data_IF_523729848918
#
_entry.id   IF_523729848918
#
_cell.length_a   1.000
_cell.length_b   1.000
_cell.length_c   1.000
_cell.angle_alpha   90.00
_cell.angle_beta   90.00
_cell.angle_gamma   90.00
#
_symmetry.space_group_name_H-M   'P 1'
#
loop_
_entity.id
_entity.type
_entity.pdbx_description
1 polymer ?
#
# COMPACT_ATOMS: atom_id res chain seq x y z
N UNK A 1 -8.47 7.59 37.54
CA UNK A 1 -9.63 6.46 36.68
C UNK A 1 -9.99 7.12 35.38
N UNK A 2 -9.56 6.42 34.78
CA UNK A 2 -9.67 6.45 33.17
C UNK A 2 -10.87 6.29 32.24
N UNK A 3 -11.41 7.21 31.81
CA UNK A 3 -12.79 6.97 31.20
C UNK A 3 -12.09 6.33 29.47
N UNK A 4 -12.16 4.95 29.50
CA UNK A 4 -12.23 4.06 28.56
C UNK A 4 -13.56 3.44 28.82
N UNK A 5 -13.66 3.41 27.12
CA UNK A 5 -15.05 3.20 26.75
C UNK A 5 -16.35 3.92 26.41
N UNK A 6 -16.40 5.05 25.88
CA UNK A 6 -17.38 5.99 25.45
C UNK A 6 -17.95 5.44 24.10
N UNK A 7 -18.92 3.82 24.02
CA UNK A 7 -19.59 4.20 23.12
C UNK A 7 -20.15 4.59 21.66
N UNK A 8 -19.68 4.94 20.57
CA UNK A 8 -20.27 6.40 19.82
C UNK A 8 -21.37 6.48 19.79
N UNK A 9 -21.16 8.46 20.11
CA UNK A 9 -23.24 8.81 20.54
C UNK A 9 -24.03 8.07 19.23
N UNK A 10 -25.16 8.27 19.36
CA UNK A 10 -25.82 7.89 18.52
C UNK A 10 -26.02 8.90 17.11
N UNK A 11 -25.54 9.81 17.27
CA UNK A 11 -25.31 11.13 16.37
C UNK A 11 -24.00 10.50 15.49
N UNK A 12 -22.95 9.90 15.94
CA UNK A 12 -21.78 9.10 14.89
C UNK A 12 -22.25 8.31 14.55
N UNK A 13 -23.39 7.48 14.89
CA UNK A 13 -24.07 6.21 14.58
C UNK A 13 -25.30 6.75 13.03
N UNK A 14 -25.86 7.65 13.26
CA UNK A 14 -26.58 8.23 12.32
C UNK A 14 -25.36 8.44 11.30
N UNK A 15 -24.57 9.27 11.45
CA UNK A 15 -23.79 9.95 10.52
C UNK A 15 -23.05 8.67 9.39
N UNK A 16 -22.62 7.37 10.07
CA UNK A 16 -22.72 6.63 9.55
C UNK A 16 -23.35 5.50 8.54
N UNK A 17 -24.60 6.21 8.92
CA UNK A 17 -25.89 5.84 7.91
C UNK A 17 -26.29 7.01 6.75
N UNK A 18 -25.72 7.60 6.52
CA UNK A 18 -25.96 8.35 5.27
C UNK A 18 -24.75 7.37 3.98
N UNK A 19 -25.16 7.62 3.14
CA UNK A 19 -24.13 7.18 1.93
C UNK A 19 -23.19 8.06 2.04
N UNK A 20 -21.97 7.09 1.76
CA UNK A 20 -20.34 8.41 1.16
C UNK A 20 -21.07 8.66 -0.35
N UNK A 21 -20.59 9.98 -0.09
CA UNK A 21 -20.62 11.10 -1.46
C UNK A 21 -19.72 10.72 -2.40
N UNK A 22 -20.36 11.00 -3.53
CA UNK A 22 -19.08 10.42 -4.78
C UNK A 22 -18.36 11.35 -4.64
N UNK A 23 -16.99 11.04 -4.94
CA UNK A 23 -15.71 11.49 -4.63
C UNK A 23 -14.71 11.07 -5.90
N UNK A 24 -13.68 12.18 -6.60
CA UNK A 24 -12.57 11.71 -7.32
C UNK A 24 -11.27 10.70 -6.28
N UNK A 25 -10.71 9.49 -7.31
CA UNK A 25 -10.46 8.22 -6.23
C UNK A 25 -8.70 9.01 -6.66
N UNK A 26 -8.25 9.15 -5.51
CA UNK A 26 -7.15 9.62 -5.63
C UNK A 26 -5.59 8.77 -5.15
N UNK A 27 -6.22 7.24 -4.85
CA UNK A 27 -4.81 6.37 -4.65
C UNK A 27 -4.45 6.37 -5.52
N UNK A 28 -2.80 6.21 -5.40
CA UNK A 28 -1.93 5.84 -6.87
C UNK A 28 -1.62 4.14 -6.30
N UNK A 29 -1.66 3.20 -7.24
CA UNK A 29 -0.91 2.30 -6.99
C UNK A 29 0.67 1.99 -6.67
N UNK A 30 1.19 1.14 -5.85
CA UNK A 30 2.97 1.34 -5.68
C UNK A 30 3.07 -0.53 -5.40
N UNK A 31 4.47 -0.13 -5.25
CA UNK A 31 5.04 -1.39 -4.17
C UNK A 31 6.57 -0.66 -3.69
N UNK A 32 6.45 -1.85 -2.74
CA UNK A 32 8.18 -1.52 -2.47
C UNK A 32 9.17 -3.09 -3.08
N UNK A 33 9.78 -2.08 -3.23
CA UNK A 33 11.27 -3.50 -3.91
C UNK A 33 11.96 -3.67 -3.61
N UNK A 34 12.47 -4.30 -2.83
CA UNK A 34 13.82 -4.34 -2.15
C UNK A 34 14.24 -5.86 -3.08
N UNK A 35 14.12 -6.72 -3.46
CA UNK A 35 13.82 -7.77 -4.37
C UNK A 35 14.50 -7.57 -6.04
N UNK A 36 13.98 -6.25 -6.07
CA UNK A 36 13.69 -5.87 -7.70
C UNK A 36 15.04 -5.86 -8.41
N UNK A 37 15.82 -5.57 -7.55
CA UNK A 37 17.44 -5.03 -7.98
C UNK A 37 17.13 -6.45 -9.01
N UNK A 38 17.23 -7.44 -8.76
CA UNK A 38 17.39 -8.91 -9.93
C UNK A 38 16.25 -8.41 -11.09
N UNK A 39 15.05 -8.24 -10.63
CA UNK A 39 14.06 -8.10 -11.51
C UNK A 39 14.05 -7.01 -12.46
N UNK A 40 13.87 -6.05 -11.74
CA UNK A 40 13.52 -4.65 -12.41
C UNK A 40 14.92 -4.21 -13.33
N UNK A 41 16.00 -4.85 -13.32
CA UNK A 41 17.35 -4.51 -13.47
C UNK A 41 18.08 -5.33 -14.40
N UNK A 42 18.17 -7.04 -13.83
CA UNK A 42 19.10 -7.86 -14.47
C UNK A 42 18.59 -9.45 -14.68
N UNK A 43 17.37 -9.51 -14.28
CA UNK A 43 16.33 -10.98 -14.00
C UNK A 43 15.67 -11.23 -15.31
N UNK A 44 15.86 -12.56 -16.19
CA UNK A 44 15.58 -12.84 -17.34
C UNK A 44 13.91 -13.01 -17.47
N UNK A 45 13.44 -12.64 -16.37
CA UNK A 45 11.70 -12.57 -16.23
C UNK A 45 11.64 -10.78 -15.89
N UNK A 46 12.48 -10.00 -15.94
CA UNK A 46 12.38 -8.39 -15.81
C UNK A 46 11.17 -7.86 -16.99
N UNK A 47 11.05 -8.18 -18.02
CA UNK A 47 9.70 -7.71 -18.74
C UNK A 47 8.33 -7.91 -18.46
N UNK A 48 8.61 -9.55 -18.27
CA UNK A 48 7.41 -10.40 -17.64
C UNK A 48 6.87 -9.36 -16.33
N UNK A 49 8.00 -8.97 -15.23
CA UNK A 49 7.18 -8.60 -14.08
C UNK A 49 6.91 -7.12 -14.35
N UNK A 50 8.01 -6.14 -15.33
CA UNK A 50 7.47 -4.84 -15.82
C UNK A 50 5.59 -4.72 -16.25
N UNK A 51 5.70 -5.70 -17.54
CA UNK A 51 3.86 -6.04 -17.68
C UNK A 51 3.26 -5.91 -16.97
N UNK A 52 3.26 -7.28 -15.69
CA UNK A 52 2.41 -6.91 -14.49
C UNK A 52 2.45 -5.83 -13.81
N UNK A 53 3.59 -5.07 -13.79
CA UNK A 53 3.37 -3.98 -12.69
C UNK A 53 2.84 -2.98 -13.55
N UNK A 54 2.84 -3.04 -15.19
CA UNK A 54 1.83 -1.74 -15.57
C UNK A 54 0.39 -2.02 -15.61
N UNK A 55 -0.14 -3.65 -15.84
CA UNK A 55 -0.95 -3.56 -15.56
C UNK A 55 -1.78 -3.75 -14.05
N UNK A 56 -1.11 -3.55 -13.13
CA UNK A 56 -1.79 -3.19 -11.62
C UNK A 56 -1.44 -1.32 -11.85
N UNK A 57 -1.36 -0.99 -12.57
CA UNK A 57 -1.16 0.76 -12.85
C UNK A 57 -0.26 1.22 -11.81
N UNK A 58 0.88 0.38 -11.67
CA UNK A 58 1.88 0.94 -10.64
C UNK A 58 2.32 2.40 -10.92
N UNK A 59 1.89 3.65 -9.66
CA UNK A 59 2.34 4.78 -10.40
C UNK A 59 3.85 5.24 -9.63
N UNK A 60 4.29 4.63 -8.42
CA UNK A 60 5.25 4.63 -7.67
C UNK A 60 5.64 3.27 -7.36
N UNK A 61 7.05 3.39 -7.11
CA UNK A 61 8.14 2.35 -6.77
C UNK A 61 8.76 2.78 -5.78
N UNK A 62 8.90 1.99 -4.42
CA UNK A 62 9.45 2.77 -3.30
C UNK A 62 10.77 2.04 -3.10
N UNK A 63 12.32 2.09 -3.25
CA UNK A 63 13.33 1.86 -3.38
C UNK A 63 14.07 2.51 -2.30
N UNK A 64 14.80 1.19 -1.53
CA UNK A 64 15.89 1.87 -0.51
C UNK A 64 16.97 2.00 -1.24
N UNK A 65 17.56 3.37 -0.81
CA UNK A 65 19.52 3.68 -0.88
C UNK A 65 20.19 3.33 0.16
N UNK A 66 21.03 2.62 0.66
CA UNK A 66 21.97 2.44 2.16
C UNK A 66 21.29 1.05 2.72
N UNK A 67 20.59 0.07 1.96
CA UNK A 67 19.61 -1.29 2.55
C UNK A 67 19.78 -2.58 1.63
N UNK A 68 20.13 -3.73 2.14
CA UNK A 68 20.72 -4.54 1.42
C UNK A 68 19.52 -5.14 1.31
N UNK A 69 19.35 -6.29 -0.06
CA UNK A 69 20.00 -6.34 -1.03
C UNK A 69 20.63 -5.53 -1.71
N UNK A 70 20.11 -4.26 -1.86
CA UNK A 70 19.78 -3.20 -2.68
C UNK A 70 21.60 -2.49 -3.03
N UNK A 71 21.75 -1.98 -4.41
CA UNK A 71 23.18 -1.80 -4.26
C UNK A 71 23.42 -0.34 -3.56
N UNK A 72 24.47 -0.60 -2.83
CA UNK A 72 24.73 0.65 -2.07
C UNK A 72 25.37 1.95 -3.14
N UNK A 73 24.76 3.29 -3.44
CA UNK A 73 24.65 3.81 -4.52
C UNK A 73 26.13 4.64 -4.22
N UNK A 74 26.66 4.47 -3.20
CA UNK A 74 28.35 5.10 -3.13
C UNK A 74 29.42 3.80 -3.40
N UNK A 75 28.77 2.41 -3.32
CA UNK A 75 29.60 1.87 -3.89
C UNK A 75 29.34 1.31 -5.18
N UNK A 76 28.32 1.35 -5.51
CA UNK A 76 28.23 0.88 -6.70
C UNK A 76 27.10 1.52 -7.66
N UNK A 77 26.99 3.02 -8.22
CA UNK A 77 26.16 3.83 -8.46
C UNK A 77 25.57 3.09 -9.84
N UNK A 78 26.31 2.98 -10.73
CA UNK A 78 26.18 1.96 -11.83
C UNK A 78 24.92 0.73 -11.68
N UNK A 79 25.03 -0.03 -10.51
CA UNK A 79 24.24 -0.92 -10.01
C UNK A 79 22.47 -0.35 -9.85
N UNK A 80 22.85 0.79 -8.87
CA UNK A 80 21.94 1.58 -8.37
C UNK A 80 21.00 2.45 -9.41
N UNK A 81 21.80 3.11 -9.99
CA UNK A 81 21.19 4.02 -11.36
C UNK A 81 20.38 3.07 -12.48
N UNK A 82 21.12 1.91 -12.38
CA UNK A 82 20.13 0.83 -13.69
C UNK A 82 19.12 0.52 -12.81
N UNK A 83 19.15 0.03 -11.64
CA UNK A 83 17.60 -0.22 -10.46
C UNK A 83 17.00 1.08 -11.01
N UNK A 84 17.46 2.25 -10.93
CA UNK A 84 16.39 3.66 -10.56
C UNK A 84 15.30 3.31 -12.24
N UNK A 85 16.57 3.37 -13.37
CA UNK A 85 15.83 3.39 -15.13
C UNK A 85 14.71 1.97 -14.62
N UNK A 86 14.93 1.13 -14.57
CA UNK A 86 14.07 -0.30 -14.36
C UNK A 86 12.70 -0.09 -13.50
N UNK A 87 12.75 0.88 -12.54
CA UNK A 87 11.52 1.61 -11.95
C UNK A 87 10.73 2.61 -13.28
N UNK A 88 12.00 3.41 -14.05
CA UNK A 88 11.17 4.44 -14.58
C UNK A 88 10.71 3.57 -15.87
N UNK A 89 11.33 2.57 -16.05
CA UNK A 89 10.76 1.54 -17.49
C UNK A 89 9.48 0.86 -17.27
N UNK A 90 9.39 0.95 -15.84
CA UNK A 90 8.02 -0.08 -15.65
C UNK A 90 7.00 1.34 -15.85
N UNK A 91 7.04 2.70 -16.03
CA UNK A 91 6.01 3.88 -16.04
C UNK A 91 6.14 4.03 -14.31
N UNK A 92 6.82 3.91 -13.62
CA UNK A 92 6.68 4.37 -12.52
C UNK A 92 7.52 5.13 -11.53
N UNK A 93 7.42 6.65 -11.04
CA UNK A 93 7.65 7.28 -10.13
C UNK A 93 8.91 6.80 -8.93
N UNK A 94 9.95 6.97 -8.75
CA UNK A 94 10.73 5.88 -7.72
C UNK A 94 10.22 7.22 -6.58
N UNK A 95 10.46 6.16 -5.43
CA UNK A 95 10.42 6.90 -4.40
C UNK A 95 11.55 6.21 -3.44
N UNK A 96 12.80 7.08 -3.24
CA UNK A 96 13.84 6.85 -2.58
C UNK A 96 13.85 6.76 -1.09
N UNK A 97 14.07 5.56 -0.26
CA UNK A 97 14.03 5.88 0.65
C UNK A 97 15.62 5.46 1.38
N UNK A 98 16.08 6.68 1.68
CA UNK A 98 17.06 7.05 2.97
C UNK A 98 16.84 5.55 3.93
N UNK A 99 17.23 5.26 4.30
CA UNK A 99 17.24 3.61 5.22
C UNK A 99 17.50 3.85 6.48
N UNK A 100 18.98 4.17 6.47
CA UNK A 100 19.60 3.56 7.96
C UNK A 100 20.92 4.76 7.94
N UNK A 101 20.97 5.02 8.90
CA UNK A 101 22.33 5.88 9.29
C UNK A 101 22.33 4.83 11.03
N UNK A 102 23.75 5.56 10.91
CA UNK A 102 24.54 4.33 12.48
C UNK A 102 24.30 5.14 13.58
N UNK A 103 24.23 5.09 14.51
CA UNK A 103 24.60 5.68 15.85
C UNK A 103 26.00 5.95 15.80
N UNK A 104 26.01 7.32 16.68
CA UNK A 104 25.01 7.97 17.58
C UNK A 104 24.32 8.99 16.70
N UNK A 105 22.81 8.52 17.10
CA UNK A 105 22.17 9.32 16.22
C UNK A 105 21.84 10.97 16.98
N UNK A 106 22.60 12.01 17.72
CA UNK A 106 22.66 12.91 18.10
C UNK A 106 23.82 13.97 17.98
N UNK A 107 24.57 12.84 17.31
CA UNK A 107 26.02 13.38 16.89
C UNK A 107 25.69 14.65 15.79
N UNK A 108 25.92 15.65 15.68
CA UNK A 108 25.74 16.63 14.55
C UNK A 108 26.75 16.41 13.19
N UNK A 109 27.91 15.93 13.59
CA UNK A 109 28.70 15.57 12.76
C UNK A 109 28.28 14.37 12.08
N UNK A 110 27.56 13.52 12.72
CA UNK A 110 27.44 12.68 11.88
C UNK A 110 25.98 12.44 11.14
N UNK A 111 25.01 13.40 11.53
CA UNK A 111 23.83 14.19 11.34
C UNK A 111 24.30 14.61 9.43
N UNK A 112 24.97 15.68 10.01
CA UNK A 112 25.59 16.52 8.30
C UNK A 112 26.10 15.77 7.41
N UNK A 113 26.83 14.56 8.12
CA UNK A 113 27.40 13.57 7.08
C UNK A 113 26.18 12.49 6.39
N UNK A 114 25.19 12.48 7.09
CA UNK A 114 24.55 11.41 6.38
C UNK A 114 23.40 12.36 5.18
N UNK A 115 22.92 13.62 5.94
CA UNK A 115 22.51 14.51 5.15
C UNK A 115 23.76 14.87 4.09
N UNK A 116 24.87 15.00 3.73
CA UNK A 116 25.71 14.86 2.83
C UNK A 116 25.57 14.08 1.71
N UNK A 117 25.45 12.85 2.24
CA UNK A 117 25.40 11.17 1.57
C UNK A 117 24.22 11.41 0.89
N UNK A 118 22.87 11.85 1.57
CA UNK A 118 21.66 11.80 0.97
C UNK A 118 21.51 12.74 -0.09
N UNK A 119 22.20 14.02 0.07
CA UNK A 119 22.65 14.90 -1.24
C UNK A 119 23.12 14.56 -1.95
N UNK A 120 24.00 14.01 -2.24
CA UNK A 120 25.43 12.89 -3.32
C UNK A 120 24.13 12.58 -4.25
N UNK A 121 23.46 11.17 -3.63
CA UNK A 121 22.36 10.76 -3.94
C UNK A 121 21.48 11.49 -5.18
N UNK A 122 20.68 12.44 -4.44
CA UNK A 122 19.83 13.04 -5.52
C UNK A 122 20.88 13.73 -6.22
N UNK A 123 21.85 14.65 -6.15
CA UNK A 123 22.42 15.35 -7.14
C UNK A 123 22.86 14.19 -8.37
N UNK A 124 23.12 13.29 -7.90
CA UNK A 124 23.29 12.09 -8.68
C UNK A 124 22.22 11.68 -9.96
N UNK A 125 21.22 11.74 -9.25
CA UNK A 125 19.61 11.54 -10.00
C UNK A 125 19.73 12.53 -10.94
N UNK A 126 19.82 13.85 -10.67
CA UNK A 126 19.20 15.37 -11.23
C UNK A 126 20.49 15.33 -12.71
N UNK A 127 21.95 14.79 -12.39
CA UNK A 127 23.05 14.75 -13.28
C UNK A 127 22.53 13.89 -14.07
N UNK A 128 21.77 12.05 -13.62
CA UNK A 128 21.86 11.70 -14.60
C UNK A 128 20.51 11.64 -15.70
N UNK A 129 19.17 12.11 -14.98
CA UNK A 129 17.91 12.40 -15.33
C UNK A 129 17.35 13.96 -16.03
N UNK A 130 18.13 14.57 -15.23
CA UNK A 130 17.76 16.04 -15.35
C UNK A 130 16.72 16.72 -14.39
N UNK A 131 16.50 17.92 -13.75
CA UNK A 131 16.34 18.24 -12.79
C UNK A 131 14.39 18.20 -12.80
N UNK A 132 14.04 18.09 -14.37
CA UNK A 132 12.79 18.47 -14.53
C UNK A 132 12.24 16.95 -14.13
N UNK A 133 12.77 15.93 -14.34
CA UNK A 133 12.16 14.80 -13.64
C UNK A 133 12.47 14.44 -12.41
N UNK A 134 13.47 14.45 -12.04
CA UNK A 134 13.92 14.22 -10.65
C UNK A 134 12.87 15.37 -9.48
N UNK A 135 12.04 16.12 -9.90
CA UNK A 135 11.83 17.05 -9.20
C UNK A 135 10.15 16.16 -8.64
N UNK A 136 9.90 15.74 -9.70
CA UNK A 136 8.27 14.39 -9.38
C UNK A 136 8.69 13.67 -8.57
N UNK A 137 10.11 13.35 -8.30
CA UNK A 137 10.02 11.87 -7.70
C UNK A 137 10.30 11.93 -6.00
N UNK A 138 9.99 11.17 -5.08
CA UNK A 138 9.67 10.87 -4.06
C UNK A 138 10.89 10.86 -3.04
N UNK A 139 11.14 11.43 -1.77
CA UNK A 139 12.24 11.09 -1.57
C UNK A 139 11.78 10.89 0.07
N UNK A 140 11.99 10.01 0.65
CA UNK A 140 11.81 9.59 2.06
C UNK A 140 12.64 9.20 2.86
N UNK A 141 13.02 10.27 3.83
CA UNK A 141 13.68 10.02 5.23
C UNK A 141 13.66 9.40 6.04
N UNK A 142 14.23 8.15 5.87
CA UNK A 142 14.27 6.88 7.10
C UNK A 142 13.32 6.09 6.77
N UNK A 143 12.97 5.00 7.19
CA UNK A 143 12.08 3.66 7.32
C UNK A 143 12.16 3.31 9.05
N UNK A 144 10.61 3.20 9.54
CA UNK A 144 10.60 2.98 10.67
C UNK A 144 11.62 3.21 12.13
N UNK A 145 11.36 4.34 12.35
CA UNK A 145 12.59 5.13 13.22
C UNK A 145 12.23 4.75 14.43
N UNK A 146 10.73 4.37 14.54
CA UNK A 146 10.27 4.17 15.91
C UNK A 146 10.43 2.55 15.94
N UNK A 147 10.92 1.51 15.15
CA UNK A 147 11.23 -0.19 15.53
C UNK A 147 12.41 -0.12 15.82
N UNK A 148 12.62 -0.88 16.83
CA UNK A 148 14.02 -1.09 17.17
C UNK A 148 14.86 -2.12 16.57
N UNK A 149 13.70 -2.97 15.63
CA UNK A 149 14.53 -4.23 15.06
C UNK A 149 14.68 -3.71 13.76
N UNK A 150 14.47 -2.44 13.14
CA UNK A 150 14.53 -2.12 11.43
C UNK A 150 15.23 -0.83 11.94
N UNK A 151 14.67 0.06 12.26
CA UNK A 151 14.86 1.51 12.61
C UNK A 151 15.82 2.34 13.46
N UNK A 152 16.05 1.39 14.80
CA UNK A 152 17.36 2.33 15.39
C UNK A 152 16.15 2.39 16.92
N UNK A 153 15.05 2.50 17.01
CA UNK A 153 14.11 2.74 18.01
C UNK A 153 14.30 4.56 18.39
N UNK A 154 14.52 4.85 17.38
CA UNK A 154 14.67 6.79 17.80
C UNK A 154 13.71 7.00 18.53
N UNK A 155 14.25 8.56 19.34
CA UNK A 155 12.97 9.05 19.80
C UNK A 155 12.25 10.46 18.96
N UNK A 156 11.74 10.91 18.95
CA UNK A 156 10.96 11.82 17.88
C UNK A 156 12.24 12.98 17.46
N UNK A 157 12.08 13.44 18.47
CA UNK A 157 13.42 14.39 18.56
C UNK A 157 14.79 14.33 17.67
N UNK A 158 15.38 13.18 17.99
CA UNK A 158 16.63 12.52 17.06
C UNK A 158 16.04 12.63 15.25
N UNK A 159 14.93 11.83 15.35
CA UNK A 159 14.37 12.15 13.72
C UNK A 159 13.91 13.50 13.66
N UNK A 160 13.70 14.03 14.20
CA UNK A 160 13.52 15.41 13.35
C UNK A 160 14.78 16.13 13.24
N UNK A 161 15.81 16.16 14.18
CA UNK A 161 16.32 16.91 14.00
C UNK A 161 17.78 16.06 12.72
N UNK A 162 17.38 14.51 11.88
CA UNK A 162 18.01 14.11 11.22
C UNK A 162 17.25 14.11 9.87
N UNK A 163 15.60 14.70 10.07
CA UNK A 163 14.66 14.84 9.01
C UNK A 163 14.86 16.57 8.47
N UNK A 164 15.45 17.57 9.06
CA UNK A 164 15.66 18.95 8.71
C UNK A 164 16.79 18.84 8.25
N UNK A 165 17.84 18.08 8.56
CA UNK A 165 18.99 18.11 8.16
C UNK A 165 19.00 17.59 6.69
N UNK A 166 18.49 16.16 6.30
CA UNK A 166 18.50 15.70 4.95
C UNK A 166 17.69 16.73 4.22
N UNK A 167 16.10 17.01 4.67
CA UNK A 167 15.34 17.36 3.84
C UNK A 167 15.71 18.76 3.67
N UNK A 168 16.66 19.76 4.48
CA UNK A 168 16.85 21.34 4.03
C UNK A 168 18.12 20.76 2.63
N UNK A 169 19.28 19.91 2.93
CA UNK A 169 20.28 19.93 1.90
C UNK A 169 19.29 19.19 0.52
N UNK A 170 18.54 18.70 0.47
CA UNK A 170 17.32 17.81 -0.52
C UNK A 170 17.09 19.19 -1.47
N UNK A 171 16.20 20.09 -0.92
CA UNK A 171 15.77 20.61 -1.22
C UNK A 171 16.31 21.89 -2.15
N UNK A 172 17.47 22.08 -1.05
CA UNK A 172 18.71 23.16 -1.71
C UNK A 172 18.98 22.60 -3.41
N UNK A 173 19.21 20.99 -3.54
CA UNK A 173 19.00 20.94 -4.91
C UNK A 173 18.03 21.20 -5.89
N UNK A 174 16.80 20.89 -5.40
CA UNK A 174 15.63 20.68 -6.01
C UNK A 174 14.48 21.97 -6.24
N UNK A 175 15.18 23.01 -5.29
CA UNK A 175 14.18 24.29 -5.09
C UNK A 175 14.77 24.75 -6.82
N UNK A 176 15.44 24.77 -7.43
CA UNK A 176 16.04 25.24 -8.99
C UNK A 176 14.96 24.69 -10.16
N UNK A 177 14.34 23.96 -9.66
CA UNK A 177 13.80 22.63 -10.64
C UNK A 177 12.35 23.04 -10.36
N UNK A 178 11.78 23.27 -9.37
CA UNK A 178 10.03 22.91 -8.82
C UNK A 178 9.29 23.65 -9.82
N UNK A 179 9.78 24.99 -10.27
CA UNK A 179 8.97 25.90 -11.23
C UNK A 179 7.41 26.03 -10.30
N UNK A 180 7.63 26.48 -8.93
CA UNK A 180 6.39 26.70 -8.10
C UNK A 180 5.62 25.52 -7.62
N UNK A 181 6.05 24.40 -8.06
CA UNK A 181 5.82 23.04 -7.49
C UNK A 181 6.63 22.80 -5.98
N UNK A 182 5.18 21.70 -5.57
CA UNK A 182 6.06 21.32 -4.24
C UNK A 182 6.47 20.10 -4.11
N UNK A 183 8.26 19.96 -3.59
CA UNK A 183 9.03 19.08 -3.69
C UNK A 183 8.25 18.12 -2.56
N UNK A 184 8.32 16.60 -3.22
CA UNK A 184 8.05 15.53 -2.62
C UNK A 184 8.91 14.79 -1.47
N UNK A 185 9.38 15.90 -0.77
CA UNK A 185 10.60 15.16 0.95
C UNK A 185 9.22 14.34 1.30
N UNK A 186 9.33 14.07 2.33
CA UNK A 186 8.80 12.83 3.00
C UNK A 186 9.21 12.14 4.35
N UNK A 187 8.40 11.51 4.87
CA UNK A 187 8.62 10.77 5.97
C UNK A 187 7.48 10.62 7.02
N UNK A 188 7.61 9.79 7.95
CA UNK A 188 8.82 8.79 8.46
C UNK A 188 8.77 7.47 8.25
N UNK A 189 7.80 7.03 6.99
CA UNK A 189 7.84 5.28 7.14
C UNK A 189 7.32 5.05 8.12
N UNK A 190 6.65 5.75 9.26
CA UNK A 190 6.37 4.94 10.70
C UNK A 190 6.09 3.61 10.82
N UNK A 191 6.39 2.82 11.48
CA UNK A 191 5.73 1.79 12.13
C UNK A 191 4.24 1.97 12.73
N UNK A 192 3.23 1.16 11.90
CA UNK A 192 2.09 1.75 12.64
C UNK A 192 1.18 0.56 13.46
N UNK A 193 2.18 -0.79 13.51
CA UNK A 193 1.55 -1.64 14.31
C UNK A 193 1.70 -2.05 15.59
N UNK A 194 3.19 -1.87 16.25
CA UNK A 194 3.74 -1.66 17.32
C UNK A 194 3.68 -0.69 18.31
N UNK A 195 3.21 0.37 17.64
CA UNK A 195 3.11 1.67 18.88
C UNK A 195 2.23 2.31 18.71
N UNK A 196 1.07 2.71 20.04
CA UNK A 196 0.00 3.46 19.92
C UNK A 196 -0.10 5.10 19.52
N UNK A 197 1.11 5.43 20.00
CA UNK A 197 1.96 6.99 19.44
C UNK A 197 2.17 6.92 17.82
N UNK A 198 2.46 6.50 17.16
CA UNK A 198 3.00 6.69 15.71
C UNK A 198 1.85 7.82 14.66
N UNK A 199 0.66 8.03 15.44
CA UNK A 199 -0.09 8.86 14.21
C UNK A 199 0.27 10.24 15.26
N UNK A 200 0.79 10.23 16.28
CA UNK A 200 1.81 11.49 17.20
C UNK A 200 2.88 11.92 16.64
N UNK A 201 3.75 11.19 16.00
CA UNK A 201 4.75 11.38 15.51
C UNK A 201 4.55 12.00 13.88
N UNK A 202 3.42 11.45 12.88
CA UNK A 202 2.72 12.44 12.02
C UNK A 202 2.46 13.83 12.52
N UNK A 203 1.63 13.99 13.39
CA UNK A 203 1.12 15.16 13.84
C UNK A 203 2.33 16.16 13.95
N UNK A 204 3.24 15.43 14.62
CA UNK A 204 4.38 16.23 15.54
C UNK A 204 5.39 16.67 14.22
N UNK A 205 5.29 15.82 13.21
CA UNK A 205 6.13 15.89 12.03
C UNK A 205 5.37 17.39 11.50
N UNK A 206 4.08 17.71 11.05
CA UNK A 206 3.47 17.85 10.27
C UNK A 206 3.61 19.36 10.97
N UNK A 207 3.41 19.70 11.65
CA UNK A 207 3.55 20.92 13.05
C UNK A 207 5.06 21.71 13.08
N UNK A 208 5.98 20.84 13.71
CA UNK A 208 7.44 20.91 13.52
C UNK A 208 7.96 21.33 12.10
N UNK A 209 7.50 20.81 11.36
CA UNK A 209 8.26 21.24 9.66
C UNK A 209 7.71 22.31 9.05
N UNK A 210 8.77 23.20 8.61
CA UNK A 210 7.85 23.99 7.42
C UNK A 210 7.42 23.23 6.63
N UNK A 211 6.50 24.05 5.89
CA UNK A 211 5.61 23.18 5.04
C UNK A 211 5.87 23.18 4.22
N UNK A 212 7.04 23.74 3.57
CA UNK A 212 7.88 23.42 2.05
C UNK A 212 8.81 22.78 2.09
N UNK A 213 8.89 22.04 3.44
CA UNK A 213 10.25 20.62 3.33
C UNK A 213 9.33 19.47 3.74
N UNK A 214 8.00 19.74 3.67
CA UNK A 214 7.19 18.29 3.46
C UNK A 214 6.45 18.41 2.73
N UNK A 215 6.34 17.20 1.66
CA UNK A 215 5.26 17.26 0.54
C UNK A 215 4.13 15.60 0.29
N UNK A 216 4.72 15.12 1.76
CA UNK A 216 4.13 13.40 2.08
C UNK A 216 4.40 13.65 3.45
N UNK A 217 3.52 12.39 4.02
CA UNK A 217 3.85 11.64 5.29
C UNK A 217 3.40 10.18 5.34
N UNK A 218 4.62 9.27 5.35
CA UNK A 218 4.23 8.20 5.06
C UNK A 218 4.11 7.21 6.39
N UNK A 219 3.53 6.46 6.65
CA UNK A 219 3.15 5.05 7.59
C UNK A 219 2.82 3.76 7.13
N UNK A 220 3.24 2.30 7.98
CA UNK A 220 3.00 1.11 7.83
C UNK A 220 1.96 0.50 8.30
N UNK A 221 1.31 -0.30 7.67
CA UNK A 221 -0.06 -1.03 8.41
C UNK A 221 0.17 -2.51 8.05
N UNK A 222 0.13 -3.42 8.69
CA UNK A 222 -0.08 -4.53 8.07
C UNK A 222 -1.53 -5.41 8.74
N UNK A 223 -1.96 -7.15 8.58
CA UNK A 223 -2.46 -7.24 8.87
C UNK A 223 -2.43 -8.26 10.07
N UNK A 224 -1.57 -8.84 10.63
CA UNK A 224 -1.33 -9.43 11.93
C UNK A 224 -0.74 -8.41 12.78
N UNK A 225 -1.65 -7.62 13.67
CA UNK A 225 -1.26 -7.33 15.03
C UNK A 225 -0.84 -8.26 15.78
N UNK A 226 0.58 -8.20 16.74
CA UNK A 226 0.73 -8.64 17.48
C UNK A 226 0.38 -7.72 18.59
N UNK A 227 -1.00 -8.14 19.96
CA UNK A 227 -0.71 -7.96 21.20
C UNK A 227 0.46 -7.90 21.71
N UNK A 228 0.63 -7.04 22.07
CA UNK A 228 2.20 -7.50 23.15
C UNK A 228 2.03 -8.96 24.49
N UNK A 229 1.31 -10.18 23.81
CA UNK A 229 0.92 -11.20 24.29
C UNK A 229 2.27 -12.00 23.55
N UNK A 230 2.90 -12.50 24.53
CA UNK A 230 4.22 -13.15 24.15
C UNK A 230 3.83 -14.24 23.43
N UNK A 231 4.34 -14.16 21.60
CA UNK A 231 3.57 -15.41 21.14
C UNK A 231 3.71 -17.15 21.83
N UNK A 232 4.26 -17.20 22.59
CA UNK A 232 4.02 -18.56 23.42
C UNK A 232 2.87 -18.65 23.72
N UNK A 233 1.90 -17.57 24.56
CA UNK A 233 0.35 -17.84 24.97
C UNK A 233 -0.82 -18.26 23.92
N UNK A 234 -0.20 -17.85 22.81
CA UNK A 234 -1.44 -18.04 21.37
C UNK A 234 -0.98 -19.46 20.28
N UNK A 235 0.20 -19.93 20.81
CA UNK A 235 1.04 -21.14 20.53
C UNK A 235 1.22 -21.58 19.32
N UNK A 236 2.35 -22.11 18.97
CA UNK A 236 2.53 -22.87 17.52
C UNK A 236 1.35 -23.13 16.83
N UNK A 237 0.12 -22.77 17.15
CA UNK A 237 -0.83 -23.91 16.78
C UNK A 237 -1.71 -22.47 15.58
N UNK A 238 -1.71 -21.83 16.01
CA UNK A 238 -1.79 -20.24 15.12
C UNK A 238 -1.17 -20.18 13.62
N UNK A 239 0.24 -20.88 13.41
CA UNK A 239 0.45 -21.41 12.75
C UNK A 239 0.70 -22.30 11.82
N UNK A 240 -0.30 -23.01 12.49
CA UNK A 240 -1.01 -24.34 11.33
C UNK A 240 -1.20 -24.53 10.32
N UNK A 241 -2.08 -25.05 9.20
CA UNK A 241 -2.59 -24.97 7.92
C UNK A 241 -3.73 -24.86 7.84
N UNK A 242 -3.90 -23.37 7.00
CA UNK A 242 -4.75 -22.67 6.71
C UNK A 242 -6.62 -23.46 7.00
N UNK A 243 -6.03 -24.95 6.70
CA UNK A 243 -6.94 -26.04 6.64
C UNK A 243 -7.04 -26.30 8.27
N UNK A 244 -6.40 -26.18 9.10
CA UNK A 244 -6.61 -26.34 10.50
C UNK A 244 -7.43 -25.27 10.72
N UNK A 245 -8.10 -25.43 12.46
CA UNK A 245 -8.90 -24.64 12.64
C UNK A 245 -8.27 -23.30 13.12
N UNK A 246 -7.27 -23.33 13.48
CA UNK A 246 -6.45 -22.90 14.31
C UNK A 246 -5.50 -21.86 13.34
N UNK A 247 -5.48 -22.19 11.75
CA UNK A 247 -5.04 -21.19 10.47
C UNK A 247 -6.79 -20.60 9.83
N UNK A 248 -8.28 -21.19 10.21
CA UNK A 248 -9.15 -20.45 9.78
C UNK A 248 -9.75 -19.77 11.18
N UNK A 249 -8.78 -18.98 12.11
CA UNK A 249 -9.03 -18.32 13.22
C UNK A 249 -8.51 -17.35 12.79
N UNK A 250 -7.09 -17.82 12.36
CA UNK A 250 -6.25 -16.46 12.18
C UNK A 250 -6.35 -15.54 10.86
N UNK A 251 -6.56 -16.32 10.14
CA UNK A 251 -7.21 -15.84 8.82
C UNK A 251 -8.49 -14.75 9.10
N UNK A 252 -9.45 -15.48 9.71
CA UNK A 252 -10.73 -14.52 10.45
C UNK A 252 -10.37 -13.23 11.02
N UNK A 253 -8.70 -13.59 11.99
CA UNK A 253 -8.11 -12.60 12.75
C UNK A 253 -7.97 -11.15 12.03
N UNK A 254 -7.03 -11.73 10.58
CA UNK A 254 -6.11 -11.14 9.50
C UNK A 254 -7.29 -9.95 8.63
N UNK A 255 -8.43 -10.58 8.12
CA UNK A 255 -9.22 -10.17 7.31
C UNK A 255 -9.93 -9.51 8.28
N UNK A 256 -10.44 -9.59 9.70
CA UNK A 256 -11.01 -8.58 10.28
C UNK A 256 -9.96 -7.37 10.82
N UNK A 257 -8.96 -7.21 10.41
CA UNK A 257 -7.94 -6.05 10.30
C UNK A 257 -8.14 -5.20 9.18
N UNK A 258 -8.66 -5.39 7.95
CA UNK A 258 -8.98 -4.87 6.89
C UNK A 258 -9.29 -3.43 7.35
N UNK A 259 -10.43 -3.05 8.25
CA UNK A 259 -11.11 -1.75 8.36
C UNK A 259 -10.13 -0.99 9.12
N UNK A 260 -9.15 -1.33 9.54
CA UNK A 260 -8.07 -0.47 10.26
C UNK A 260 -7.15 0.46 9.16
N UNK A 261 -7.19 -0.10 8.01
CA UNK A 261 -6.59 0.88 6.97
C UNK A 261 -7.80 2.35 7.11
N UNK A 262 -8.96 1.72 7.05
CA UNK A 262 -9.59 3.07 6.38
C UNK A 262 -9.57 4.36 7.91
N UNK A 263 -9.57 4.07 9.16
CA UNK A 263 -9.46 4.37 10.41
C UNK A 263 -7.98 5.42 10.41
N UNK A 264 -7.00 4.60 9.79
CA UNK A 264 -5.91 4.98 9.96
C UNK A 264 -5.58 6.06 9.07
N UNK A 265 -5.97 5.61 7.37
CA UNK A 265 -5.89 6.52 6.25
C UNK A 265 -6.52 8.16 6.88
N UNK A 266 -7.79 7.91 7.26
CA UNK A 266 -8.60 8.73 7.72
C UNK A 266 -8.24 9.77 9.06
N UNK A 267 -7.74 9.32 9.59
CA UNK A 267 -6.87 9.74 10.48
C UNK A 267 -5.95 10.64 9.98
N UNK A 268 -4.56 10.12 9.22
CA UNK A 268 -3.63 10.98 8.53
C UNK A 268 -4.61 11.88 7.62
N UNK A 269 -5.53 11.62 6.36
CA UNK A 269 -6.32 12.57 5.78
C UNK A 269 -6.66 13.66 6.81
N UNK A 270 -6.82 13.63 7.62
CA UNK A 270 -7.24 14.53 8.71
C UNK A 270 -6.13 15.49 9.32
N UNK A 271 -5.17 15.14 9.54
CA UNK A 271 -4.08 16.41 9.81
C UNK A 271 -3.09 16.60 8.48
N UNK A 272 -3.36 16.28 7.10
CA UNK A 272 -3.20 17.03 6.45
C UNK A 272 -4.14 17.97 5.27
N UNK A 273 -5.24 18.01 6.03
CA UNK A 273 -6.61 18.84 5.42
C UNK A 273 -6.31 19.96 4.63
N UNK A 274 -6.40 20.31 3.65
CA UNK A 274 -5.89 21.90 3.37
C UNK A 274 -4.45 21.83 2.71
N UNK A 275 -3.67 21.13 3.18
CA UNK A 275 -1.84 21.24 3.02
C UNK A 275 -2.02 20.57 1.37
N UNK A 276 -0.80 20.57 0.75
CA UNK A 276 -0.43 19.97 -0.23
C UNK A 276 0.73 18.85 -0.04
N UNK A 277 0.11 17.44 1.35
CA UNK A 277 1.03 17.20 1.50
C UNK A 277 0.39 15.31 1.49
N UNK A 278 0.94 14.90 0.67
CA UNK A 278 0.12 13.18 0.22
C UNK A 278 0.26 12.77 1.70
N UNK A 279 -1.01 11.14 1.81
CA UNK A 279 -1.15 10.66 2.80
C UNK A 279 -0.62 9.01 2.00
N UNK A 280 0.51 8.46 2.48
CA UNK A 280 1.04 7.37 2.01
C UNK A 280 1.40 6.28 3.20
N UNK A 281 0.22 5.28 2.76
CA UNK A 281 0.65 4.21 3.36
C UNK A 281 1.78 3.34 2.39
N UNK A 282 2.90 3.44 3.14
CA UNK A 282 4.01 3.15 2.57
C UNK A 282 4.41 1.56 2.31
N UNK A 283 4.11 0.65 3.52
CA UNK A 283 4.00 -0.43 3.40
C UNK A 283 2.58 -0.87 3.97
N UNK A 284 2.30 -2.13 3.40
CA UNK A 284 1.40 -2.66 3.86
C UNK A 284 0.98 -4.45 3.12
N UNK A 285 0.87 -5.51 3.99
CA UNK A 285 0.73 -6.88 3.64
C UNK A 285 -0.26 -7.41 4.27
N UNK A 286 -0.60 -8.75 4.35
CA UNK A 286 -1.03 -9.10 5.79
C UNK A 286 -0.72 -9.91 6.46
N UNK A 287 0.70 -10.31 6.14
CA UNK A 287 1.62 -10.41 8.09
C UNK A 287 3.12 -9.17 7.40
N UNK A 288 3.58 -9.22 8.98
CA UNK A 288 4.70 -8.38 8.94
C UNK A 288 6.07 -9.01 8.85
N UNK A 289 5.91 -10.32 9.56
CA UNK A 289 6.91 -11.30 9.60
C UNK A 289 6.86 -12.70 8.56
N UNK A 290 7.76 -13.05 8.01
CA UNK A 290 7.46 -14.28 6.93
C UNK A 290 7.89 -15.62 7.77
N UNK A 291 9.08 -15.32 8.63
CA UNK A 291 9.58 -16.38 9.25
C UNK A 291 8.58 -17.48 9.94
N UNK A 292 7.40 -16.93 10.12
CA UNK A 292 6.87 -18.15 10.69
C UNK A 292 5.53 -18.53 10.10
N UNK A 293 5.18 -17.75 8.45
CA UNK A 293 4.36 -18.01 7.79
C UNK A 293 3.92 -18.20 6.19
N UNK A 294 5.12 -18.83 6.11
CA UNK A 294 5.98 -19.56 4.49
C UNK A 294 5.00 -20.61 4.37
N UNK A 295 4.31 -21.50 5.15
CA UNK A 295 3.43 -22.69 4.92
C UNK A 295 2.10 -22.25 5.01
N UNK A 296 1.09 -20.62 4.96
CA UNK A 296 0.27 -20.35 4.64
C UNK A 296 -0.16 -20.01 3.78
N UNK A 297 0.82 -19.70 2.75
CA UNK A 297 0.66 -19.25 1.08
C UNK A 297 -0.50 -17.83 0.69
N UNK A 298 -0.49 -17.52 2.24
CA UNK A 298 -1.58 -16.36 1.96
C UNK A 298 -2.12 -15.26 0.79
N UNK A 299 -0.95 -15.13 0.15
CA UNK A 299 -0.79 -14.19 -1.45
C UNK A 299 -1.24 -15.19 -2.27
N UNK A 300 -1.03 -16.71 -2.13
CA UNK A 300 -1.12 -17.21 -2.98
C UNK A 300 -2.12 -18.66 -3.50
N UNK A 301 -3.54 -17.34 -2.57
CA UNK A 301 -4.63 -18.06 -2.41
C UNK A 301 -5.89 -16.76 -2.71
N UNK A 302 -7.03 -17.24 -3.05
CA UNK A 302 -8.22 -16.28 -2.50
C UNK A 302 -8.19 -15.35 -1.12
N UNK A 303 -7.73 -16.09 -0.38
CA UNK A 303 -7.65 -15.25 1.09
C UNK A 303 -7.13 -14.06 0.72
N UNK A 304 -5.18 -14.12 0.57
CA UNK A 304 -4.61 -12.86 0.26
C UNK A 304 -5.23 -12.00 -1.16
N UNK A 305 -6.03 -12.60 -1.90
CA UNK A 305 -6.51 -11.60 -3.10
C UNK A 305 -7.64 -10.48 -2.59
N UNK A 306 -8.64 -11.73 -1.73
CA UNK A 306 -10.01 -10.57 -0.53
C UNK A 306 -9.23 -9.78 0.35
N UNK A 307 -8.39 -10.06 0.32
CA UNK A 307 -7.49 -9.32 1.96
C UNK A 307 -7.21 -7.67 1.77
N UNK A 308 -6.38 -8.22 0.28
CA UNK A 308 -5.57 -6.89 -0.72
C UNK A 308 -6.72 -6.16 -1.17
N UNK A 309 -7.72 -6.59 -2.05
CA UNK A 309 -8.73 -5.80 -2.51
C UNK A 309 -9.93 -5.05 -1.21
N UNK A 310 -10.59 -5.69 -0.38
CA UNK A 310 -10.67 -4.93 1.20
C UNK A 310 -9.75 -4.45 0.99
N UNK A 311 -8.61 -4.16 2.15
CA UNK A 311 -7.52 -3.47 1.93
C UNK A 311 -7.36 -1.86 1.49
N UNK A 312 -7.53 -2.27 -0.30
CA UNK A 312 -7.75 -1.20 -1.11
C UNK A 312 -8.82 -0.68 -0.91
N UNK A 313 -9.72 -0.77 -0.83
CA UNK A 313 -11.37 -0.52 -0.75
C UNK A 313 -11.17 0.88 0.65
N UNK A 314 -10.79 -0.05 1.37
CA UNK A 314 -10.31 1.30 3.09
C UNK A 314 -9.25 1.93 3.20
N UNK A 315 -8.64 2.12 2.26
CA UNK A 315 -7.45 2.66 1.97
C UNK A 315 -8.46 4.07 1.09
N UNK A 316 -8.85 3.52 0.26
CA UNK A 316 -9.46 4.67 -0.74
C UNK A 316 -10.57 5.94 0.12
N UNK A 317 -11.80 4.91 0.63
CA UNK A 317 -12.25 5.32 1.77
C UNK A 317 -11.87 6.32 2.81
N UNK A 318 -10.78 5.64 3.40
CA UNK A 318 -9.80 6.50 4.05
C UNK A 318 -9.48 7.30 4.12
N UNK A 319 -8.99 7.97 2.11
CA UNK A 319 -8.44 9.05 2.05
C UNK A 319 -6.61 8.89 2.03
N UNK A 320 -6.71 7.87 1.35
CA UNK A 320 -5.02 7.67 1.17
C UNK A 320 -4.77 8.25 0.08
N UNK A 321 -3.50 8.74 -0.63
CA UNK A 321 -3.47 9.32 -1.75
C UNK A 321 -2.58 8.57 -2.21
N UNK A 322 -1.54 7.19 -1.54
CA UNK A 322 -1.02 6.37 -2.33
C UNK A 322 -1.08 4.78 -1.18
N UNK A 323 -0.80 3.84 -1.78
CA UNK A 323 -0.06 2.49 -1.44
C UNK A 323 0.93 1.79 -1.72
N UNK A 324 1.56 1.53 -0.77
CA UNK A 324 2.88 0.61 -1.38
C UNK A 324 3.07 -0.71 -0.82
N UNK A 325 2.49 -1.73 -1.94
CA UNK A 325 2.51 -3.08 -1.40
C UNK A 325 4.06 -3.57 -0.80
N UNK A 326 4.21 -4.20 0.03
CA UNK A 326 5.32 -4.92 0.31
C UNK A 326 5.33 -6.09 0.17
N UNK A 327 5.78 -7.13 -0.95
CA UNK A 327 6.82 -6.53 -2.24
C UNK A 327 5.82 -6.83 -3.72
N UNK A 328 6.50 -6.38 -4.54
CA UNK A 328 5.67 -6.82 -5.68
C UNK A 328 6.43 -8.23 -6.44
N UNK A 329 7.50 -8.61 -5.99
CA UNK A 329 8.32 -9.44 -6.25
C UNK A 329 8.46 -10.72 -5.02
N UNK A 330 8.25 -11.63 -4.77
CA UNK A 330 8.54 -12.92 -3.80
C UNK A 330 9.80 -13.07 -4.02
N UNK A 331 10.65 -13.33 -3.06
CA UNK A 331 12.06 -13.67 -2.91
C UNK A 331 12.29 -15.73 -2.38
N UNK A 332 12.05 -16.19 -3.40
CA UNK A 332 12.14 -17.98 -2.60
C UNK A 332 10.66 -18.31 -2.52
N UNK A 333 10.30 -19.00 -1.02
CA UNK A 333 9.32 -19.22 -0.33
C UNK A 333 8.45 -17.94 0.27
N UNK A 334 9.19 -16.33 0.34
CA UNK A 334 8.72 -15.21 1.10
C UNK A 334 6.82 -15.19 0.80
N UNK A 335 6.06 -14.70 1.53
CA UNK A 335 4.93 -14.53 2.06
C UNK A 335 4.66 -13.00 1.10
N UNK A 336 5.28 -12.63 1.03
CA UNK A 336 4.82 -11.67 1.04
C UNK A 336 4.60 -11.01 -0.86
N UNK A 337 5.42 -11.46 -1.55
CA UNK A 337 5.03 -11.27 -3.40
C UNK A 337 3.72 -11.02 -3.76
N UNK A 338 3.58 -10.87 -4.61
CA UNK A 338 2.49 -10.07 -5.74
C UNK A 338 2.68 -11.52 -7.15
N UNK A 339 4.10 -11.53 -7.19
CA UNK A 339 4.51 -12.18 -8.76
C UNK A 339 5.30 -13.12 -7.89
N UNK A 340 5.59 -14.09 -8.48
CA UNK A 340 6.48 -14.89 -8.65
C UNK A 340 7.61 -14.61 -8.70
N UNK A 341 8.93 -15.30 -8.33
CA UNK A 341 10.56 -15.28 -9.28
C UNK A 341 10.44 -15.49 -10.23
N UNK A 342 9.68 -16.10 -10.76
CA UNK A 342 9.27 -16.71 -12.52
C UNK A 342 8.51 -15.37 -13.29
N UNK A 343 8.26 -14.40 -12.52
CA UNK A 343 7.26 -13.00 -13.17
C UNK A 343 5.44 -13.61 -12.94
N UNK A 344 5.07 -14.88 -12.62
CA UNK A 344 3.80 -15.41 -12.73
C UNK A 344 2.90 -14.53 -11.75
N UNK A 345 1.88 -13.61 -11.83
CA UNK A 345 1.16 -13.56 -10.91
C UNK A 345 0.49 -14.24 -9.95
N UNK A 346 0.46 -13.84 -8.59
CA UNK A 346 -0.26 -14.91 -7.22
C UNK A 346 -1.48 -14.34 -7.67
N UNK A 347 -3.28 -14.95 -6.81
CA UNK A 347 -4.01 -14.75 -7.01
C UNK A 347 -4.30 -13.23 -6.04
N UNK A 348 -3.47 -12.83 -5.09
CA UNK A 348 -3.59 -11.22 -4.53
C UNK A 348 -2.80 -10.56 -5.89
N UNK A 349 -2.03 -10.81 -6.30
CA UNK A 349 -1.77 -9.77 -7.61
C UNK A 349 -2.76 -10.04 -9.14
N UNK A 350 -3.15 -10.78 -9.02
CA UNK A 350 -4.52 -11.42 -10.35
C UNK A 350 -5.54 -9.81 -9.57
N UNK A 351 -5.76 -10.21 -8.61
CA UNK A 351 -6.82 -9.46 -8.00
C UNK A 351 -6.02 -7.71 -7.74
N UNK A 352 -5.17 -7.46 -7.64
CA UNK A 352 -4.52 -6.03 -7.86
C UNK A 352 -4.88 -5.50 -9.01
N UNK A 353 -4.34 -6.59 -10.40
CA UNK A 353 -4.16 -6.51 -11.45
C UNK A 353 -5.63 -5.78 -12.01
N UNK A 354 -7.06 -6.41 -11.90
CA UNK A 354 -8.39 -6.44 -11.70
C UNK A 354 -8.95 -5.42 -11.45
N UNK A 355 -8.27 -5.38 -10.23
CA UNK A 355 -8.72 -4.29 -9.18
C UNK A 355 -8.93 -2.80 -9.56
N UNK A 356 -7.11 -2.12 -10.30
CA UNK A 356 -6.69 -1.39 -10.78
C UNK A 356 -6.64 -1.12 -12.04
N UNK A 357 -7.35 -1.61 -12.95
CA UNK A 357 -7.76 -1.57 -14.40
C UNK A 357 -9.17 -1.29 -14.88
N UNK A 358 -10.13 -1.15 -12.80
CA UNK A 358 -11.55 -0.77 -13.00
C UNK A 358 -11.69 0.39 -12.05
N UNK A 359 -10.71 0.53 -11.22
CA UNK A 359 -10.69 1.42 -9.99
C UNK A 359 -9.60 2.46 -10.20
N UNK A 360 -9.72 3.62 -11.43
CA UNK A 360 -8.71 3.77 -12.02
C UNK A 360 -8.01 5.39 -11.32
N UNK A 361 -7.16 6.23 -11.37
CA UNK A 361 -6.78 7.53 -10.73
C UNK A 361 -7.45 8.11 -11.43
N UNK A 362 -8.51 9.21 -10.79
CA UNK A 362 -9.37 10.24 -11.19
C UNK A 362 -11.18 9.83 -11.68
N UNK A 363 -10.82 8.62 -11.50
CA UNK A 363 -12.07 7.97 -11.40
C UNK A 363 -13.42 8.68 -10.44
N UNK A 364 -14.57 9.11 -10.32
CA UNK A 364 -15.46 8.94 -9.60
C UNK A 364 -15.50 7.43 -8.87
N UNK A 365 -15.70 7.34 -7.49
CA UNK A 365 -15.97 6.36 -6.38
C UNK A 365 -16.88 6.97 -5.69
N UNK A 366 -17.60 5.76 -5.00
CA UNK A 366 -18.96 5.55 -3.85
C UNK A 366 -18.71 4.42 -3.48
N UNK A 367 -19.13 4.64 -2.16
CA UNK A 367 -19.17 3.13 -1.48
C UNK A 367 -20.47 3.00 -1.23
N UNK A 368 -20.97 1.82 -2.14
CA UNK A 368 -22.66 1.70 -1.71
C UNK A 368 -22.82 1.31 0.15
N UNK A 369 -24.27 1.63 0.51
CA UNK A 369 -24.73 0.66 1.34
C UNK A 369 -25.28 -0.58 0.75
N UNK A 370 -25.47 -1.72 1.74
CA UNK A 370 -26.12 -3.05 1.52
C UNK A 370 -26.99 -2.99 2.23
N UNK A 371 -27.95 -3.34 1.42
CA UNK A 371 -29.49 -3.55 2.27
C UNK A 371 -29.95 -4.83 2.03
N UNK A 372 -30.12 -5.61 3.06
CA UNK A 372 -29.91 -5.87 4.28
C UNK A 372 -28.10 -5.67 3.87
N UNK A 373 -27.48 -4.69 5.55
CA UNK A 373 -26.19 -5.00 5.77
C UNK A 373 -25.58 -6.18 5.63
N UNK A 374 -24.83 -6.64 4.97
CA UNK A 374 -23.76 -7.48 4.64
C UNK A 374 -22.33 -6.82 4.83
N UNK A 375 -21.94 -7.12 6.77
CA UNK A 375 -20.55 -7.05 7.20
C UNK A 375 -19.83 -7.71 6.42
N UNK A 376 -19.38 -8.43 5.77
CA UNK A 376 -18.88 -9.58 4.98
C UNK A 376 -18.53 -9.33 3.94
N UNK A 377 -18.95 -8.29 3.37
CA UNK A 377 -18.91 -7.66 1.84
C UNK A 377 -18.88 -6.03 1.61
N UNK A 378 -17.04 -6.59 1.52
CA UNK A 378 -16.92 -4.86 0.89
C UNK A 378 -17.32 -4.67 -0.24
N UNK A 379 -17.34 -3.29 -0.70
CA UNK A 379 -18.08 -2.61 -2.03
C UNK A 379 -17.41 -1.47 -2.00
N UNK A 380 -17.30 -1.08 -3.60
CA UNK A 380 -16.83 -0.06 -4.23
C UNK A 380 -17.62 0.33 -5.48
N UNK A 381 -18.05 1.04 -5.65
CA UNK A 381 -18.37 1.60 -7.23
C UNK A 381 -17.33 2.79 -8.15
N UNK A 382 -17.04 2.43 -8.97
CA UNK A 382 -15.95 3.40 -9.88
C UNK A 382 -16.52 3.65 -11.38
N UNK A 383 -16.87 4.76 -11.33
CA UNK A 383 -17.00 4.80 -13.08
C UNK A 383 -15.89 6.55 -13.47
N UNK A 384 -16.05 6.67 -14.86
CA UNK A 384 -15.22 7.70 -15.24
C UNK A 384 -16.21 8.56 -16.35
N UNK A 385 -16.04 9.59 -16.88
CA UNK A 385 -16.88 10.83 -18.03
C UNK A 385 -16.82 9.91 -19.15
N UNK A 386 -16.65 8.66 -19.63
CA UNK A 386 -16.60 8.00 -20.74
C UNK A 386 -17.40 6.84 -20.95
N UNK A 387 -18.56 6.51 -19.43
CA UNK A 387 -19.70 5.76 -19.14
C UNK A 387 -18.99 4.56 -18.81
N UNK A 388 -17.90 4.45 -18.39
CA UNK A 388 -17.03 3.38 -18.25
C UNK A 388 -18.00 3.26 -16.19
N UNK A 389 -17.98 2.08 -16.09
CA UNK A 389 -18.99 1.76 -14.78
C UNK A 389 -18.31 0.23 -14.43
N UNK A 390 -17.89 0.48 -13.06
CA UNK A 390 -17.58 -0.76 -12.42
C UNK A 390 -17.64 -0.86 -10.94
N UNK A 391 -17.90 -1.74 -10.62
CA UNK A 391 -18.53 -2.35 -9.18
C UNK A 391 -17.53 -3.66 -8.56
N UNK A 392 -16.36 -3.35 -7.67
CA UNK A 392 -15.58 -3.81 -6.68
C UNK A 392 -16.62 -4.60 -6.02
N UNK A 393 -16.69 -6.04 -5.72
CA UNK A 393 -17.30 -6.94 -4.28
C UNK A 393 -16.28 -7.60 -3.78
N UNK A 394 -16.01 -7.67 -2.34
CA UNK A 394 -14.88 -8.12 -1.70
C UNK A 394 -15.73 -8.63 -0.43
N UNK A 395 -16.05 -10.74 -0.92
CA UNK A 395 -16.11 -11.69 0.03
C UNK A 395 -14.74 -11.40 1.08
N UNK A 396 -15.12 -10.88 2.10
CA UNK A 396 -14.23 -11.46 3.15
C UNK A 396 -14.44 -12.14 4.58
N UNK A 397 -15.66 -13.62 4.27
CA UNK A 397 -15.77 -14.08 4.63
C UNK A 397 -15.09 -15.48 4.05
N UNK A 398 -14.97 -16.30 5.01
CA UNK A 398 -14.78 -18.11 4.43
C UNK A 398 -16.09 -18.43 3.63
N UNK A 399 -17.15 -18.32 3.83
CA UNK A 399 -18.22 -19.26 3.38
C UNK A 399 -18.72 -18.84 2.04
N UNK A 400 -19.53 -19.48 1.32
CA UNK A 400 -19.79 -19.26 0.41
C UNK A 400 -20.87 -18.28 0.26
N UNK A 401 -21.23 -17.20 -0.57
CA UNK A 401 -22.25 -16.03 -0.45
C UNK A 401 -22.55 -15.47 -1.65
N UNK A 402 -23.54 -15.32 -1.53
CA UNK A 402 -24.51 -14.81 -2.90
C UNK A 402 -24.75 -12.94 -2.65
N UNK A 403 -24.41 -12.69 -4.16
CA UNK A 403 -24.75 -10.76 -3.76
C UNK A 403 -25.50 -10.84 -4.91
N UNK A 404 -26.54 -9.71 -4.92
CA UNK A 404 -27.30 -9.46 -6.03
C UNK A 404 -27.15 -7.69 -5.61
N UNK A 405 -26.49 -7.17 -7.17
CA UNK A 405 -25.79 -5.77 -6.98
C UNK A 405 -27.29 -4.54 -7.44
N UNK A 406 -28.56 -5.24 -7.82
CA UNK A 406 -29.54 -4.53 -8.30
C UNK A 406 -30.30 -3.87 -6.84
N UNK A 407 -29.83 -4.67 -5.79
CA UNK A 407 -30.23 -4.35 -4.27
C UNK A 407 -29.74 -3.29 -3.57
N UNK A 408 -28.91 -3.39 -4.54
CA UNK A 408 -27.84 -1.96 -4.10
C UNK A 408 -27.57 -0.54 -4.70
N UNK A 409 -27.93 -0.22 -5.96
CA UNK A 409 -27.42 0.38 -6.56
C UNK A 409 -27.72 0.60 -8.29
N UNK A 410 -29.01 1.02 -8.84
CA UNK A 410 -29.68 1.38 -9.65
C UNK A 410 -28.90 1.59 -11.35
N UNK A 411 -27.60 1.95 -10.85
CA UNK A 411 -26.45 2.26 -12.07
C UNK A 411 -25.90 1.53 -12.37
N UNK A 412 -25.93 -0.02 -11.82
CA UNK A 412 -25.38 -1.18 -12.11
C UNK A 412 -26.01 -1.78 -13.27
N UNK A 413 -27.08 -1.20 -13.56
CA UNK A 413 -27.82 -2.18 -14.63
C UNK A 413 -27.20 -2.27 -16.33
N UNK A 414 -26.46 -1.60 -16.58
CA UNK A 414 -25.75 -1.27 -17.50
C UNK A 414 -24.51 -2.25 -17.66
N UNK A 415 -23.99 -3.13 -16.43
CA UNK A 415 -22.78 -3.93 -16.27
C UNK A 415 -23.38 -5.42 -16.80
N UNK A 416 -22.68 -5.97 -17.62
CA UNK A 416 -23.15 -7.05 -17.99
C UNK A 416 -21.76 -8.65 -17.80
N UNK A 417 -20.55 -7.98 -17.28
CA UNK A 417 -19.86 -9.06 -17.22
C UNK A 417 -18.77 -8.37 -16.06
N UNK A 418 -18.85 -10.14 -15.69
CA UNK A 418 -18.09 -10.55 -14.29
C UNK A 418 -16.69 -10.81 -14.37
N UNK A 419 -15.67 -10.50 -13.44
CA UNK A 419 -14.03 -10.77 -13.41
C UNK A 419 -14.32 -11.24 -12.02
N UNK A 420 -14.05 -12.63 -11.43
CA UNK A 420 -14.33 -13.32 -10.20
C UNK A 420 -12.66 -14.13 -10.24
N UNK A 421 -12.25 -13.83 -8.74
CA UNK A 421 -10.90 -14.43 -7.95
C UNK A 421 -11.82 -15.33 -6.99
N UNK A 422 -11.77 -16.46 -6.40
CA UNK A 422 -12.19 -16.56 -5.39
C UNK A 422 -11.61 -18.27 -4.93
N UNK A 423 -12.31 -18.77 -3.51
CA UNK A 423 -12.02 -20.17 -3.60
C UNK A 423 -12.10 -21.08 -4.35
N UNK A 424 -13.35 -21.37 -5.13
CA UNK A 424 -13.64 -22.31 -6.46
C UNK A 424 -12.69 -21.80 -7.31
N UNK A 425 -12.47 -20.82 -7.83
CA UNK A 425 -11.71 -19.98 -9.11
C UNK A 425 -10.02 -20.52 -9.29
N UNK A 426 -9.54 -20.80 -7.93
CA UNK A 426 -8.27 -21.32 -7.27
C UNK A 426 -7.37 -19.90 -7.68
N UNK A 427 -6.50 -20.38 -8.81
CA UNK A 427 -5.25 -19.54 -9.18
C UNK A 427 -5.43 -18.92 -10.48
N UNK A 428 -6.84 -18.56 -10.39
CA UNK A 428 -7.44 -18.19 -11.86
C UNK A 428 -8.02 -17.00 -11.87
N UNK A 429 -8.26 -15.92 -12.72
CA UNK A 429 -9.44 -15.25 -12.82
C UNK A 429 -10.45 -15.97 -13.88
N UNK A 430 -11.54 -15.90 -13.50
CA UNK A 430 -13.13 -16.57 -14.26
C UNK A 430 -13.47 -14.87 -14.82
N UNK A 431 -14.35 -14.71 -15.66
CA UNK A 431 -14.72 -13.87 -17.25
C UNK A 431 -15.89 -14.93 -17.19
N UNK A 432 -17.21 -14.04 -16.65
CA UNK A 432 -18.64 -14.57 -16.69
C UNK A 432 -19.40 -13.52 -17.12
N UNK A 433 -20.35 -13.96 -18.07
CA UNK A 433 -21.92 -13.13 -18.00
C UNK A 433 -22.48 -13.23 -17.04
N UNK A 434 -22.54 -11.99 -16.57
CA UNK A 434 -23.61 -11.39 -15.37
C UNK A 434 -25.27 -11.76 -15.81
N UNK A 435 -25.56 -12.77 -15.16
CA UNK A 435 -27.08 -13.29 -14.64
C UNK A 435 -28.02 -12.66 -13.24
N UNK A 436 -27.24 -10.93 -12.89
CA UNK A 436 -27.97 -10.55 -11.70
C UNK A 436 -27.69 -10.84 -10.57
N UNK A 437 -26.53 -12.14 -10.45
CA UNK A 437 -25.99 -12.41 -9.26
C UNK A 437 -24.81 -12.74 -9.08
N UNK A 438 -23.43 -11.73 -8.27
CA UNK A 438 -22.44 -12.78 -8.03
C UNK A 438 -22.51 -13.58 -7.04
N UNK A 439 -21.85 -14.97 -7.33
CA UNK A 439 -21.58 -15.72 -6.50
C UNK A 439 -20.44 -16.21 -5.95
N UNK A 440 -19.74 -16.37 -4.69
CA UNK A 440 -18.37 -16.33 -4.04
C UNK A 440 -18.70 -17.99 -3.28
N UNK A 441 -17.56 -18.40 -3.36
CA UNK A 441 -17.45 -19.82 -2.75
C UNK A 441 -16.29 -19.88 -1.47
N UNK A 442 -16.25 -18.97 -1.24
CA UNK A 442 -15.55 -18.38 -0.02
C UNK A 442 -14.57 -16.93 -0.61
N UNK A 443 -13.87 -16.65 0.54
CA UNK A 443 -12.56 -15.68 0.43
C UNK A 443 -13.11 -15.44 -1.35
N UNK A 444 -12.82 -13.55 -1.63
CA UNK A 444 -13.03 -13.27 -3.41
C UNK A 444 -13.29 -12.11 -3.34
N UNK A 445 -12.91 -11.55 -4.81
CA UNK A 445 -12.55 -10.59 -5.14
C UNK A 445 -13.86 -10.84 -6.71
N UNK A 446 -14.38 -9.71 -6.89
CA UNK A 446 -15.77 -9.81 -8.10
C UNK A 446 -15.98 -8.39 -8.77
N UNK A 447 -15.39 -8.61 -10.04
CA UNK A 447 -15.79 -7.11 -10.15
C UNK A 447 -17.14 -6.94 -11.65
N UNK A 448 -17.83 -6.53 -11.06
CA UNK A 448 -19.06 -6.14 -12.47
C UNK A 448 -18.59 -4.77 -13.21
N UNK A 449 -18.68 -4.82 -14.25
CA UNK A 449 -18.35 -4.09 -15.23
C UNK A 449 -19.12 -3.73 -16.77
N UNK A 450 -19.40 -2.69 -17.38
CA UNK A 450 -19.75 -2.83 -18.81
C UNK A 450 -18.30 -2.69 -19.82
N UNK A 451 -17.50 -2.14 -18.87
CA UNK A 451 -16.31 -2.20 -19.78
C UNK A 451 -15.76 -3.53 -20.63
N UNK A 452 -15.51 -3.74 -21.85
CA UNK A 452 -14.42 -4.76 -22.12
C UNK A 452 -13.43 -5.06 -21.66
N UNK A 453 -13.08 -5.90 -21.41
CA UNK A 453 -11.59 -6.11 -20.67
C UNK A 453 -10.77 -6.62 -21.27
N UNK A 454 -9.87 -4.89 -21.43
CA UNK A 454 -8.71 -5.04 -22.05
C UNK A 454 -7.93 -6.65 -21.72
N UNK A 455 -7.09 -7.28 -22.90
CA UNK A 455 -6.39 -8.13 -22.81
C UNK A 455 -5.66 -8.34 -21.78
N UNK A 456 -6.22 -8.84 -20.61
CA UNK A 456 -5.63 -9.37 -19.23
C UNK A 456 -5.00 -10.61 -18.56
N UNK A 457 -6.24 -11.39 -19.58
CA UNK A 457 -6.16 -13.01 -18.93
C UNK A 457 -5.53 -13.78 -20.50
N UNK A 458 -4.44 -13.24 -20.84
CA UNK A 458 -3.64 -14.00 -22.09
C UNK A 458 -2.63 -14.35 -21.87
#
# INVERSE_FOLDING_TARGET
MSEEGAFPSMVEQTARDAADPARRMRLRYGFNEINGWWHMSRGEHNAEVRRHLRLMDTRIIRIFAFDQPVPDPFKNWHGFSIYVQGVLDAGAVPMITFARFHPPFDDPANIASFAARCREIVWGCIERWGGEAVRDWLFCIWNEPNNLLVGGDLTYEQYRRIYLAVAGAIMDLLEPHLDGRKARIGGPAIDGNHRAYWMDWIARLIHDVDDRLIGFVSWHRYGDWRPAVPSTSLGLTMWGSPDSPSGAVFEDLLMGQTPSFESRARGVARLVRGRDILNICGELNTISHHENYYTLGLNQNAFGAAFYASALIHLIRGGADAELRWTATAHGDDAYGLLTMDGEAMPAGLAKQIFAQHVRFGDWVRFPKLKPSRPEIDALVAWNDDGRISAVFVNTARGACAVRPADWDDDLGACNEILRIDTGTGKRVVRESFDGTIRFDGYGVAILTNAAADTILD
#
